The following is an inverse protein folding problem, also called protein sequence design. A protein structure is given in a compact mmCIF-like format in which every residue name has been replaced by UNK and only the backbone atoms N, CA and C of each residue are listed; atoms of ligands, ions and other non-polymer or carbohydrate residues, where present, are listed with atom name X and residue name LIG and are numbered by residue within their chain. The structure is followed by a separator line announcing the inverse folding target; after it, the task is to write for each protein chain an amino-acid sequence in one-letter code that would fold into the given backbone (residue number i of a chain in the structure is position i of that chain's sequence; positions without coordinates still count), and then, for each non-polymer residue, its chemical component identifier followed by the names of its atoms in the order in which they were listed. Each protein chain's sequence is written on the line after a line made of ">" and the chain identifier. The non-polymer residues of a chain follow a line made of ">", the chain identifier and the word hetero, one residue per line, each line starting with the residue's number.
data_IF_783667978033
#
_entry.id   IF_783667978033
#
_cell.length_a   1.000
_cell.length_b   1.000
_cell.length_c   1.000
_cell.angle_alpha   90.00
_cell.angle_beta   90.00
_cell.angle_gamma   90.00
#
_symmetry.space_group_name_H-M   'P 1'
#
loop_
_entity.id
_entity.type
_entity.pdbx_description
1 polymer ?
#
# COMPACT_ATOMS: atom_id res chain seq x y z
N UNK A 1 -16.89 -5.88 -9.01
CA UNK A 1 -16.92 -5.51 -7.53
C UNK A 1 -15.81 -4.68 -7.05
N UNK A 2 -16.09 -3.80 -6.53
CA UNK A 2 -15.42 -2.46 -6.03
C UNK A 2 -14.66 -2.92 -5.18
N UNK A 3 -13.23 -2.78 -4.74
CA UNK A 3 -12.26 -2.98 -4.32
C UNK A 3 -11.43 -1.63 -3.44
N UNK A 4 -10.90 -1.55 -2.09
CA UNK A 4 -10.16 -0.24 -1.39
C UNK A 4 -8.75 -0.74 -1.41
N UNK A 5 -7.88 -0.01 -1.76
CA UNK A 5 -6.36 -0.20 -1.72
C UNK A 5 -5.93 1.18 -0.82
N UNK A 6 -5.71 0.79 0.45
CA UNK A 6 -5.83 0.85 1.51
C UNK A 6 -3.92 1.72 1.80
N UNK A 7 -3.42 3.04 1.44
CA UNK A 7 -2.32 3.27 1.68
C UNK A 7 -2.40 4.72 2.28
N UNK A 8 -3.62 4.56 3.63
CA UNK A 8 -3.31 5.82 4.55
C UNK A 8 -2.33 4.96 5.76
N UNK A 9 -2.37 6.23 6.24
CA UNK A 9 -1.34 5.97 7.92
C UNK A 9 -2.80 4.90 8.93
N UNK A 10 -2.46 4.33 9.92
CA UNK A 10 -2.75 4.15 10.84
C UNK A 10 -3.56 4.66 11.52
N UNK A 11 -3.84 5.71 11.91
CA UNK A 11 -4.26 6.68 12.38
C UNK A 11 -5.83 7.06 11.69
N UNK A 12 -5.88 6.87 10.10
CA UNK A 12 -7.19 7.65 9.35
C UNK A 12 -7.37 5.99 8.93
N UNK A 13 -6.72 4.97 9.39
CA UNK A 13 -7.75 3.29 8.96
C UNK A 13 -7.97 3.30 9.81
N UNK A 14 -7.65 3.46 11.02
CA UNK A 14 -8.48 2.75 12.33
C UNK A 14 -9.78 3.92 12.29
N UNK A 15 -10.11 5.05 11.78
CA UNK A 15 -11.55 6.16 11.74
C UNK A 15 -12.33 5.11 10.62
N UNK A 16 -11.64 4.42 9.96
CA UNK A 16 -12.40 4.16 8.76
C UNK A 16 -12.71 2.24 8.58
N UNK A 17 -11.83 1.67 8.77
CA UNK A 17 -12.11 0.34 8.54
C UNK A 17 -13.07 -0.61 9.69
N UNK A 18 -13.20 -0.23 10.63
CA UNK A 18 -14.50 -1.27 11.24
C UNK A 18 -15.82 -0.60 10.55
N UNK A 19 -15.80 0.38 10.00
CA UNK A 19 -17.41 0.42 8.80
C UNK A 19 -17.26 0.32 7.41
N UNK A 20 -16.27 -0.20 7.04
CA UNK A 20 -15.96 -1.03 5.92
C UNK A 20 -16.69 -2.45 5.61
N UNK A 21 -17.91 -2.07 4.37
CA UNK A 21 -18.31 -3.02 3.80
C UNK A 21 -18.21 -3.79 2.60
N UNK A 22 -17.12 -3.30 2.29
CA UNK A 22 -15.80 -3.37 1.02
C UNK A 22 -14.36 -4.09 1.23
N UNK A 23 -14.37 -5.03 0.17
CA UNK A 23 -12.76 -5.46 0.38
C UNK A 23 -12.11 -4.93 0.42
N UNK A 24 -11.25 -4.68 1.32
CA UNK A 24 -9.70 -3.60 1.87
C UNK A 24 -8.21 -4.21 1.83
N UNK A 25 -7.16 -3.69 1.21
CA UNK A 25 -5.95 -4.36 0.33
C UNK A 25 -5.04 -3.49 1.49
N UNK A 26 -4.19 -3.83 2.68
CA UNK A 26 -3.53 -2.57 2.91
C UNK A 26 -1.89 -3.17 2.43
N UNK A 27 -1.45 -2.31 1.97
CA UNK A 27 -0.08 -2.11 1.52
C UNK A 27 1.13 -2.09 2.78
N UNK A 28 1.85 -2.75 2.82
CA UNK A 28 3.04 -2.48 3.70
C UNK A 28 4.28 -2.31 2.84
N UNK A 29 4.73 -1.19 3.56
CA UNK A 29 6.27 -0.54 2.94
C UNK A 29 7.14 -0.86 4.13
N UNK A 30 8.09 -1.85 3.81
CA UNK A 30 9.01 -2.26 5.27
C UNK A 30 10.44 -2.98 4.25
N UNK A 31 11.27 -2.52 5.31
CA UNK A 31 12.83 -3.51 5.02
C UNK A 31 12.13 -5.05 5.57
N UNK A 32 13.13 -5.80 5.05
CA UNK A 32 13.14 -7.24 6.29
C UNK A 32 14.69 -7.06 6.79
N UNK A 33 14.42 -7.00 7.76
CA UNK A 33 15.87 -6.66 8.81
C UNK A 33 16.41 -8.34 9.58
N UNK A 34 16.74 -8.66 9.50
CA UNK A 34 16.80 -10.38 10.80
C UNK A 34 15.85 -10.70 10.92
N UNK A 35 14.98 -11.66 9.45
CA UNK A 35 13.66 -11.89 9.44
C UNK A 35 12.56 -11.02 9.40
N UNK A 36 12.59 -9.70 10.02
CA UNK A 36 11.39 -9.33 10.40
C UNK A 36 11.22 -7.78 9.56
N UNK A 37 10.35 -7.70 9.04
CA UNK A 37 9.87 -6.48 8.52
C UNK A 37 9.77 -5.25 9.59
N UNK A 38 10.82 -4.34 9.06
CA UNK A 38 11.14 -2.98 9.87
C UNK A 38 10.21 -2.08 8.81
N UNK A 39 9.04 -1.55 9.43
CA UNK A 39 8.40 -0.57 8.74
C UNK A 39 9.08 1.13 9.15
N UNK A 40 9.77 1.94 8.33
CA UNK A 40 10.31 3.43 8.33
C UNK A 40 9.35 4.72 8.56
N UNK A 41 9.16 5.10 8.92
CA UNK A 41 7.57 5.92 9.01
C UNK A 41 7.97 6.64 7.83
N UNK A 42 9.00 7.22 7.49
CA UNK A 42 8.83 8.34 6.31
C UNK A 42 9.50 7.90 4.92
N UNK A 43 10.06 6.67 4.80
CA UNK A 43 9.64 5.70 3.83
C UNK A 43 9.14 5.08 3.27
N UNK A 44 7.88 4.80 4.37
CA UNK A 44 6.42 4.02 3.91
C UNK A 44 5.53 5.55 3.80
N UNK A 45 5.80 6.18 4.46
CA UNK A 45 4.69 8.06 3.79
C UNK A 45 5.29 8.34 1.98
N UNK A 46 6.24 8.20 1.81
CA UNK A 46 6.94 8.51 0.65
C UNK A 46 6.65 7.66 -0.52
N UNK A 47 6.74 5.96 -0.21
CA UNK A 47 5.97 4.68 -0.81
C UNK A 47 4.86 4.73 -1.34
N UNK A 48 3.45 4.83 -0.13
CA UNK A 48 2.17 5.39 -0.19
C UNK A 48 2.29 5.90 -1.33
N UNK A 49 2.61 7.37 -1.42
CA UNK A 49 2.30 8.39 -2.45
C UNK A 49 2.59 7.75 -3.73
N UNK A 50 4.27 7.25 -3.73
CA UNK A 50 4.34 6.93 -5.07
C UNK A 50 3.73 5.55 -5.79
N UNK A 51 3.41 4.94 -4.80
CA UNK A 51 2.47 3.82 -5.45
C UNK A 51 0.97 4.42 -5.87
N UNK A 52 0.40 5.78 -5.12
CA UNK A 52 -0.61 6.21 -5.54
C UNK A 52 -0.20 6.92 -7.06
N UNK A 53 0.33 7.42 -6.99
CA UNK A 53 1.25 8.32 -8.29
C UNK A 53 1.31 7.06 -9.66
N UNK A 54 2.06 5.75 -9.39
CA UNK A 54 2.13 5.04 -10.20
C UNK A 54 1.28 4.08 -10.75
N UNK A 55 -0.07 3.68 -9.54
CA UNK A 55 -1.15 3.60 -9.81
C UNK A 55 -2.49 4.36 -11.19
N UNK A 56 -1.88 5.65 -10.85
CA UNK A 56 -2.54 6.44 -11.80
C UNK A 56 -1.92 6.41 -13.38
N UNK A 57 -0.27 6.94 -13.54
CA UNK A 57 0.02 6.86 -14.35
C UNK A 57 -0.10 5.54 -15.45
N UNK A 58 0.21 4.78 -14.66
CA UNK A 58 -0.26 3.11 -15.22
C UNK A 58 -1.82 2.81 -15.71
N UNK A 59 -2.69 3.31 -15.25
CA UNK A 59 -4.08 3.40 -15.35
C UNK A 59 -4.47 2.09 -14.62
N UNK A 60 -3.94 1.63 -13.44
CA UNK A 60 -4.23 0.25 -12.38
C UNK A 60 -5.69 0.85 -12.05
N UNK A 61 -6.57 -0.63 -12.51
CA UNK A 61 -8.06 -0.74 -12.70
C UNK A 61 -8.07 -2.21 -11.65
N UNK A 62 -6.81 -2.81 -11.39
CA UNK A 62 -7.13 -4.22 -10.99
C UNK A 62 -6.20 -4.56 -9.91
N UNK A 63 -6.31 -5.06 -8.25
CA UNK A 63 -5.44 -5.17 -7.02
C UNK A 63 -5.07 -6.22 -7.48
N UNK A 64 -5.11 -7.25 -8.20
CA UNK A 64 -3.90 -7.78 -8.96
C UNK A 64 -2.60 -7.09 -9.14
N UNK A 65 -3.02 -6.10 -10.20
CA UNK A 65 -1.69 -5.45 -10.68
C UNK A 65 -1.02 -4.91 -9.71
N UNK A 66 -1.28 -4.23 -9.07
CA UNK A 66 -0.71 -3.62 -7.78
C UNK A 66 0.58 -4.24 -7.64
N UNK A 67 0.81 -5.48 -8.06
CA UNK A 67 1.71 -6.56 -7.35
C UNK A 67 3.31 -6.24 -8.05
N UNK A 68 2.84 -5.44 -9.48
CA UNK A 68 3.97 -5.06 -10.24
C UNK A 68 4.66 -3.68 -9.67
N UNK A 69 4.14 -3.13 -8.72
CA UNK A 69 4.48 -1.47 -8.14
C UNK A 69 6.02 -2.26 -8.05
N UNK A 70 7.45 -1.27 -8.14
CA UNK A 70 8.55 -1.83 -8.51
C UNK A 70 9.13 -0.60 -8.07
N UNK A 71 9.24 0.73 -7.82
CA UNK A 71 9.60 1.75 -7.63
C UNK A 71 9.83 1.83 -6.35
N UNK A 72 11.10 2.55 -6.30
CA UNK A 72 11.77 2.83 -5.20
C UNK A 72 12.83 1.52 -4.58
N UNK A 73 12.72 0.70 -5.10
CA UNK A 73 13.40 -0.38 -4.98
C UNK A 73 12.89 -1.39 -3.85
N UNK A 74 11.28 -1.54 -3.91
CA UNK A 74 10.54 -1.80 -3.39
C UNK A 74 9.98 -3.23 -4.46
N UNK A 75 9.21 -4.56 -3.53
CA UNK A 75 9.13 -5.42 -4.47
C UNK A 75 8.12 -6.17 -3.76
N UNK A 76 7.31 -6.71 -4.48
CA UNK A 76 5.82 -7.96 -3.77
C UNK A 76 6.41 -8.57 -3.29
N UNK A 77 6.27 -9.34 -1.86
CA UNK A 77 6.34 -10.55 -1.33
C UNK A 77 5.47 -11.20 -0.58
#
# INVERSE_FOLDING_TARGET
>A
MTELVNLASAEYSKAILPYKNIRCITCIFGEEVNGKIKVKGTQAKIARGEMVRWMADQKIESVSDIREFKELGYRFS
#
